data_IF_226672661224
#
_entry.id   IF_226672661224
#
_cell.length_a   1.000
_cell.length_b   1.000
_cell.length_c   1.000
_cell.angle_alpha   90.00
_cell.angle_beta   90.00
_cell.angle_gamma   90.00
#
_symmetry.space_group_name_H-M   'P 1'
#
loop_
_entity.id
_entity.type
_entity.pdbx_description
1 polymer ?
#
# COMPACT_ATOMS: atom_id res chain seq x y z
N UNK A 1 1.53 33.70 -7.47
CA UNK A 1 1.90 32.49 -7.75
C UNK A 1 0.12 32.09 -8.46
N UNK A 2 0.19 31.99 -9.72
CA UNK A 2 -0.75 31.07 -10.13
C UNK A 2 -0.93 30.14 -9.28
N UNK A 3 -2.24 29.58 -8.80
CA UNK A 3 -2.86 28.69 -8.22
C UNK A 3 -2.49 27.57 -9.72
N UNK A 4 -2.59 26.12 -8.90
CA UNK A 4 -2.33 24.97 -9.67
C UNK A 4 -3.41 24.56 -10.61
N UNK A 5 -3.10 24.27 -11.54
CA UNK A 5 -4.31 23.61 -12.56
C UNK A 5 -5.70 22.91 -12.26
N UNK A 6 -6.51 23.34 -11.29
CA UNK A 6 -7.92 22.85 -10.42
C UNK A 6 -8.47 22.31 -11.85
N UNK A 7 -8.79 20.91 -11.43
CA UNK A 7 -10.15 20.41 -12.71
C UNK A 7 -10.98 20.11 -12.68
N UNK A 8 -11.72 21.20 -12.56
CA UNK A 8 -12.93 21.11 -12.00
C UNK A 8 -13.93 19.92 -12.02
N UNK A 9 -15.06 20.18 -11.51
CA UNK A 9 -16.26 19.21 -11.59
C UNK A 9 -17.32 19.27 -13.29
N UNK A 10 -17.16 20.60 -13.62
CA UNK A 10 -18.22 20.79 -14.57
C UNK A 10 -16.98 20.63 -15.93
N UNK A 11 -15.55 20.54 -15.55
CA UNK A 11 -14.58 19.96 -16.50
C UNK A 11 -14.77 18.62 -16.95
N UNK A 12 -15.12 17.79 -15.93
CA UNK A 12 -15.09 16.05 -15.77
C UNK A 12 -16.21 16.35 -16.62
N UNK A 13 -17.30 16.62 -16.18
CA UNK A 13 -18.71 16.52 -17.13
C UNK A 13 -18.66 16.51 -18.39
N UNK A 14 -18.01 17.90 -18.97
CA UNK A 14 -17.82 18.09 -20.54
C UNK A 14 -16.75 16.79 -21.23
N UNK A 15 -16.12 16.77 -20.19
CA UNK A 15 -14.88 16.00 -20.91
C UNK A 15 -15.55 14.19 -20.80
N UNK A 16 -16.00 14.13 -19.76
CA UNK A 16 -16.02 12.44 -19.78
C UNK A 16 -17.51 11.99 -19.92
N UNK A 17 -18.76 12.94 -19.37
CA UNK A 17 -19.91 12.74 -19.60
C UNK A 17 -20.88 13.24 -21.12
N UNK A 18 -20.28 14.12 -21.23
CA UNK A 18 -21.43 14.87 -22.69
C UNK A 18 -21.41 13.75 -23.93
N UNK A 19 -20.19 13.01 -24.13
CA UNK A 19 -20.30 12.20 -25.08
C UNK A 19 -20.67 10.77 -24.59
N UNK A 20 -21.50 9.91 -24.87
CA UNK A 20 -22.07 8.39 -24.61
C UNK A 20 -20.75 7.77 -24.33
N UNK A 21 -20.27 7.27 -26.10
CA UNK A 21 -19.32 6.68 -26.08
C UNK A 21 -17.93 6.75 -25.61
N UNK A 22 -17.29 8.04 -24.99
CA UNK A 22 -16.67 8.13 -24.30
C UNK A 22 -16.89 7.84 -22.64
N UNK A 23 -18.15 7.98 -22.30
CA UNK A 23 -18.62 7.70 -21.04
C UNK A 23 -18.30 6.33 -20.56
N UNK A 24 -18.66 6.05 -21.48
CA UNK A 24 -19.49 4.06 -21.48
C UNK A 24 -17.86 3.26 -21.67
N UNK A 25 -16.96 3.72 -22.75
CA UNK A 25 -15.82 3.35 -22.37
C UNK A 25 -14.66 3.71 -21.36
N UNK A 26 -14.86 5.22 -20.48
CA UNK A 26 -14.16 5.79 -19.27
C UNK A 26 -14.29 4.65 -18.03
N UNK A 27 -16.18 4.56 -17.88
CA UNK A 27 -16.58 3.36 -17.00
C UNK A 27 -16.07 2.89 -16.97
N UNK A 28 -16.03 1.76 -18.26
CA UNK A 28 -15.11 0.42 -18.37
C UNK A 28 -13.42 0.16 -18.23
N UNK A 29 -12.90 1.45 -18.63
CA UNK A 29 -11.49 1.23 -17.59
C UNK A 29 -11.37 1.62 -16.56
N UNK A 30 -12.26 2.83 -15.77
CA UNK A 30 -12.44 2.43 -14.26
C UNK A 30 -12.90 1.62 -13.61
N UNK A 31 -13.85 0.84 -14.02
CA UNK A 31 -14.24 -0.35 -13.58
C UNK A 31 -13.22 -1.83 -13.64
N UNK A 32 -12.23 -1.97 -15.08
CA UNK A 32 -11.20 -2.70 -15.17
C UNK A 32 -10.13 -2.04 -14.30
N UNK A 33 -9.64 -0.69 -14.02
CA UNK A 33 -8.42 -0.66 -13.10
C UNK A 33 -8.88 -0.91 -11.34
N UNK A 34 -9.63 -0.56 -11.47
CA UNK A 34 -10.37 -0.77 -9.68
C UNK A 34 -10.05 -1.81 -9.49
N UNK A 35 -10.48 -3.15 -10.35
CA UNK A 35 -10.66 -4.47 -10.04
C UNK A 35 -8.89 -4.86 -10.40
N UNK A 36 -7.89 -4.39 -11.04
CA UNK A 36 -7.05 -4.42 -11.00
C UNK A 36 -6.15 -3.69 -9.11
N UNK A 37 -6.49 -3.23 -9.17
CA UNK A 37 -5.77 -2.14 -8.01
C UNK A 37 -6.26 -3.67 -6.50
N UNK A 38 -7.70 -3.37 -6.68
CA UNK A 38 -7.96 -4.88 -5.39
C UNK A 38 -7.40 -6.02 -5.67
N UNK A 39 -6.80 -6.71 -7.11
CA UNK A 39 -5.93 -7.48 -6.92
C UNK A 39 -4.19 -7.28 -6.64
N UNK A 40 -3.83 -6.15 -7.17
CA UNK A 40 -2.60 -5.87 -6.48
C UNK A 40 -2.30 -5.45 -5.17
N UNK A 41 -3.85 -4.89 -4.26
CA UNK A 41 -3.65 -4.77 -2.77
C UNK A 41 -3.27 -6.23 -2.51
N UNK A 42 -4.21 -7.15 -2.57
CA UNK A 42 -3.72 -8.45 -1.98
C UNK A 42 -2.77 -8.82 -2.50
N UNK A 43 -1.94 -9.09 -4.16
CA UNK A 43 -0.59 -9.74 -4.21
C UNK A 43 0.15 -8.40 -3.39
N UNK A 44 0.55 -7.25 -2.89
CA UNK A 44 1.29 -6.64 -2.31
C UNK A 44 1.10 -6.61 -1.23
N UNK A 45 0.32 -7.11 -0.10
CA UNK A 45 -0.25 -7.58 1.23
C UNK A 45 0.74 -9.02 1.06
N UNK A 46 0.55 -9.83 0.46
CA UNK A 46 1.18 -11.34 0.58
C UNK A 46 2.67 -11.11 0.44
N UNK A 47 3.03 -10.56 -0.54
CA UNK A 47 5.03 -10.14 -0.15
C UNK A 47 5.33 -9.71 1.05
N UNK A 48 4.52 -8.63 1.87
CA UNK A 48 4.98 -8.51 3.33
C UNK A 48 4.44 -9.28 4.30
N UNK A 49 3.61 -10.04 4.23
CA UNK A 49 3.13 -10.91 4.91
C UNK A 49 4.45 -12.31 4.58
N UNK A 50 5.27 -12.53 3.44
CA UNK A 50 5.97 -13.56 3.51
C UNK A 50 7.15 -13.32 4.45
N UNK A 51 7.97 -11.73 4.54
CA UNK A 51 8.76 -11.26 4.68
C UNK A 51 9.09 -11.04 6.27
N UNK A 52 7.76 -10.53 6.47
CA UNK A 52 7.33 -10.43 8.16
C UNK A 52 7.09 -11.92 8.81
N UNK A 53 6.36 -12.95 7.96
CA UNK A 53 6.34 -14.44 8.92
C UNK A 53 8.21 -15.02 8.95
N UNK A 54 8.45 -14.86 7.80
CA UNK A 54 10.48 -15.42 7.89
C UNK A 54 11.06 -14.13 8.90
N UNK A 55 10.53 -13.32 9.19
CA UNK A 55 11.37 -12.49 9.79
C UNK A 55 11.31 -12.86 11.73
N UNK A 56 9.92 -13.08 11.63
CA UNK A 56 9.29 -14.06 13.36
C UNK A 56 9.93 -15.21 12.97
N UNK A 57 9.82 -15.65 12.26
CA UNK A 57 10.44 -17.31 12.45
C UNK A 57 11.90 -17.66 12.88
N UNK A 58 12.70 -16.15 12.10
CA UNK A 58 13.89 -16.23 11.89
C UNK A 58 14.34 -15.99 13.77
N UNK A 59 13.59 -14.94 14.48
CA UNK A 59 13.51 -14.55 15.51
C UNK A 59 13.24 -15.20 16.61
N UNK A 60 12.13 -16.00 16.49
CA UNK A 60 11.68 -17.43 17.19
C UNK A 60 12.91 -18.41 17.69
N UNK A 61 13.17 -18.32 16.52
CA UNK A 61 14.32 -19.20 16.43
C UNK A 61 15.70 -18.93 16.60
N UNK A 62 16.15 -18.14 16.65
CA UNK A 62 17.16 -17.29 17.37
C UNK A 62 17.33 -17.22 19.04
N UNK A 63 15.48 -17.31 19.33
CA UNK A 63 15.17 -17.26 20.56
C UNK A 63 15.41 -18.45 21.72
N UNK A 64 15.18 -19.91 20.72
CA UNK A 64 15.31 -20.76 21.25
C UNK A 64 16.61 -21.08 21.03
N UNK A 65 17.85 -20.40 20.68
CA UNK A 65 19.14 -20.96 20.04
C UNK A 65 20.27 -20.39 21.65
N UNK A 66 21.33 -21.08 21.28
CA UNK A 66 22.36 -20.73 22.58
C UNK A 66 23.35 -20.20 21.87
N UNK A 67 22.97 -19.08 21.02
CA UNK A 67 24.10 -18.77 20.07
C UNK A 67 24.78 -17.26 20.58
N UNK A 68 26.17 -17.69 20.47
CA UNK A 68 27.06 -16.36 20.90
C UNK A 68 26.57 -15.33 20.28
N UNK A 69 25.91 -15.13 19.46
CA UNK A 69 25.49 -13.77 18.56
C UNK A 69 24.22 -13.08 18.54
N UNK A 70 23.67 -13.89 19.84
CA UNK A 70 22.10 -13.80 19.59
C UNK A 70 21.88 -12.15 20.14
N UNK A 71 22.25 -11.62 20.84
CA UNK A 71 21.68 -10.28 20.60
C UNK A 71 21.74 -9.63 19.67
N UNK A 72 22.94 -9.48 18.89
CA UNK A 72 23.50 -8.80 17.44
C UNK A 72 22.41 -9.03 16.69
N UNK A 73 22.10 -10.69 16.51
CA UNK A 73 21.06 -10.81 15.11
C UNK A 73 19.46 -10.60 16.17
N UNK A 74 19.24 -10.62 17.14
CA UNK A 74 18.12 -10.06 17.50
C UNK A 74 17.89 -8.46 17.02
N UNK A 75 18.63 -7.85 17.13
CA UNK A 75 18.37 -6.34 17.35
C UNK A 75 18.56 -6.24 15.76
N UNK A 76 19.50 -6.81 14.70
CA UNK A 76 18.82 -6.91 13.07
C UNK A 76 17.71 -7.29 12.88
N UNK A 77 16.94 -8.24 13.76
CA UNK A 77 15.63 -8.85 12.96
C UNK A 77 14.80 -7.96 13.26
N UNK A 78 14.95 -7.46 14.53
CA UNK A 78 13.75 -6.61 15.45
C UNK A 78 13.98 -5.14 14.19
N UNK A 79 15.27 -4.85 13.68
CA UNK A 79 15.22 -3.51 12.83
C UNK A 79 14.81 -3.93 11.56
N UNK A 80 14.90 -5.35 10.54
CA UNK A 80 14.06 -5.59 9.66
C UNK A 80 12.60 -5.88 9.91
N UNK A 81 11.85 -6.09 10.88
CA UNK A 81 10.45 -6.08 11.14
C UNK A 81 10.35 -5.30 11.34
N UNK A 82 10.51 -3.74 11.54
CA UNK A 82 9.93 -2.77 12.04
C UNK A 82 10.17 -2.06 10.69
N UNK A 83 10.73 -1.94 9.75
CA UNK A 83 11.21 -1.70 8.07
C UNK A 83 9.92 -2.44 7.55
N UNK A 84 9.83 -3.86 7.82
CA UNK A 84 8.75 -4.60 6.46
C UNK A 84 7.63 -3.97 6.89
N UNK A 85 7.72 -4.08 8.55
CA UNK A 85 5.89 -3.29 9.02
C UNK A 85 5.53 -2.41 8.52
N UNK A 86 6.36 -1.37 8.95
CA UNK A 86 5.88 0.25 8.54
C UNK A 86 5.83 0.34 6.84
N UNK A 87 6.85 -0.64 6.26
CA UNK A 87 6.61 -0.56 4.75
C UNK A 87 5.34 -0.98 4.18
N UNK A 88 4.34 -2.03 5.15
CA UNK A 88 3.29 -2.61 4.70
C UNK A 88 2.62 -1.77 5.43
N UNK A 89 2.47 -0.98 6.22
CA UNK A 89 1.39 0.56 6.94
C UNK A 89 1.46 1.36 5.68
N UNK A 90 2.92 1.87 4.94
CA UNK A 90 2.80 2.96 3.67
C UNK A 90 2.23 2.52 2.87
N UNK A 91 2.03 0.81 2.13
CA UNK A 91 2.11 0.15 0.49
C UNK A 91 0.03 -0.05 1.31
N UNK A 92 -0.36 -0.11 2.17
CA UNK A 92 -1.89 -0.58 2.17
C UNK A 92 -2.76 1.03 2.43
N UNK A 93 -1.78 2.49 2.81
CA UNK A 93 -2.33 3.78 2.73
C UNK A 93 -2.30 4.00 1.30
N UNK A 94 -1.25 3.29 0.38
CA UNK A 94 -1.08 4.18 -0.90
C UNK A 94 -2.08 3.32 -1.60
N UNK A 95 -2.09 1.90 -1.63
CA UNK A 95 -2.63 0.83 -1.99
C UNK A 95 -4.79 1.14 -1.91
N UNK A 96 -5.32 1.79 -0.33
CA UNK A 96 -6.55 2.45 -0.49
C UNK A 96 -6.62 3.52 -1.37
N UNK A 97 -5.74 4.82 -1.18
CA UNK A 97 -5.91 5.80 -1.84
C UNK A 97 -6.12 5.23 -3.22
N UNK A 98 -5.21 4.54 -4.13
CA UNK A 98 -5.59 4.34 -5.55
C UNK A 98 -6.70 4.10 -6.00
N UNK A 99 -7.17 3.20 -4.76
CA UNK A 99 -8.23 2.32 -4.66
C UNK A 99 -9.29 3.06 -5.23
N UNK A 100 -9.96 3.56 -3.76
CA UNK A 100 -10.67 5.16 -3.37
C UNK A 100 -10.78 6.12 -4.76
N UNK A 101 -9.65 6.09 -5.54
CA UNK A 101 -9.72 7.46 -6.29
C UNK A 101 -10.63 6.91 -7.87
N UNK A 102 -10.03 5.29 -8.08
CA UNK A 102 -10.91 4.70 -9.58
C UNK A 102 -12.44 3.66 -8.57
N UNK A 103 -12.75 4.07 -7.40
CA UNK A 103 -13.90 3.91 -6.85
C UNK A 103 -15.06 5.23 -7.44
N UNK A 104 -13.94 6.50 -6.75
CA UNK A 104 -14.72 7.89 -7.33
C UNK A 104 -14.99 8.00 -8.42
N UNK A 105 -14.32 7.85 -9.70
CA UNK A 105 -14.71 7.96 -10.86
C UNK A 105 -15.65 7.02 -11.36
N UNK A 106 -15.98 5.41 -11.15
CA UNK A 106 -16.82 4.90 -11.37
C UNK A 106 -18.04 4.96 -10.45
N UNK A 107 -18.47 5.94 -9.62
CA UNK A 107 -19.24 6.83 -8.43
C UNK A 107 -19.80 8.22 -9.90
N UNK A 108 -18.87 8.45 -10.38
CA UNK A 108 -18.99 9.71 -11.58
C UNK A 108 -19.53 9.60 -12.75
N UNK A 109 -19.17 8.13 -13.36
CA UNK A 109 -18.97 7.61 -14.06
C UNK A 109 -20.53 6.63 -14.94
N UNK A 110 -21.29 6.17 -13.75
CA UNK A 110 -22.06 5.04 -13.73
C UNK A 110 -23.53 5.64 -14.24
N UNK A 111 -24.24 6.56 -13.61
CA UNK A 111 -25.57 7.30 -13.77
C UNK A 111 -25.87 6.96 -14.87
N UNK A 112 -25.16 7.65 -16.46
CA UNK A 112 -25.75 7.69 -17.16
C UNK A 112 -25.68 6.29 -18.23
N UNK A 113 -25.24 5.16 -17.67
CA UNK A 113 -24.77 4.15 -18.89
C UNK A 113 -25.47 3.02 -17.95
N UNK A 114 -25.15 2.68 -17.08
CA UNK A 114 -25.84 1.63 -15.93
C UNK A 114 -26.44 2.05 -14.31
N UNK A 115 -26.80 3.10 -14.96
CA UNK A 115 -27.34 3.80 -13.26
C UNK A 115 -26.65 3.81 -12.07
N UNK A 116 -26.90 3.90 -10.50
CA UNK A 116 -26.14 3.97 -9.73
C UNK A 116 -25.63 2.75 -9.14
N UNK A 117 -25.37 1.83 -9.70
CA UNK A 117 -25.30 0.47 -9.38
C UNK A 117 -24.30 0.25 -8.36
N UNK A 118 -23.35 0.75 -8.71
CA UNK A 118 -21.61 0.82 -7.43
C UNK A 118 -22.32 1.65 -5.96
N UNK A 119 -23.04 3.36 -6.43
CA UNK A 119 -23.57 3.94 -5.58
C UNK A 119 -24.89 3.04 -4.46
N UNK A 120 -25.34 2.04 -5.06
CA UNK A 120 -26.57 1.50 -4.15
C UNK A 120 -26.06 0.28 -3.39
N UNK A 121 -25.94 0.64 -2.10
CA UNK A 121 -25.56 -0.68 -0.75
C UNK A 121 -26.72 -1.24 -0.34
N UNK A 122 -26.92 -2.18 -0.85
CA UNK A 122 -28.09 -3.13 0.35
C UNK A 122 -27.52 -3.56 1.01
N UNK A 123 -28.43 -3.83 2.34
CA UNK A 123 -28.14 -3.78 4.04
C UNK A 123 -28.84 -4.46 4.22
N UNK A 124 -28.69 -5.91 5.18
CA UNK A 124 -29.65 -6.64 5.61
C UNK A 124 -30.99 -5.81 7.07
N UNK A 125 -31.59 -6.53 6.91
CA UNK A 125 -32.57 -5.65 7.99
C UNK A 125 -32.03 -5.73 9.52
N UNK A 126 -32.04 -4.71 10.40
CA UNK A 126 -31.94 -5.21 11.68
C UNK A 126 -32.38 -6.84 12.36
N UNK A 127 -31.50 -7.12 12.94
CA UNK A 127 -31.43 -8.41 13.91
C UNK A 127 -32.86 -7.78 14.86
N UNK A 128 -33.76 -9.07 15.04
CA UNK A 128 -34.77 -8.57 15.45
C UNK A 128 -35.01 -9.99 16.45
N UNK A 129 -34.19 -9.85 18.38
CA UNK A 129 -34.39 -10.38 19.08
C UNK A 129 -33.09 -10.69 19.40
N UNK A 130 -33.07 -11.37 20.32
CA UNK A 130 -31.75 -12.25 21.21
C UNK A 130 -30.87 -13.27 20.31
N UNK A 131 -31.58 -14.39 19.87
CA UNK A 131 -30.85 -15.37 19.17
C UNK A 131 -30.29 -14.32 17.70
N UNK A 132 -31.15 -14.09 16.89
CA UNK A 132 -30.58 -13.38 15.36
C UNK A 132 -29.42 -11.98 16.09
N UNK A 133 -29.56 -11.55 16.90
CA UNK A 133 -28.97 -10.93 17.64
C UNK A 133 -27.47 -10.95 18.15
N UNK A 134 -27.25 -12.42 18.53
CA UNK A 134 -25.74 -13.30 18.89
C UNK A 134 -25.40 -14.16 17.66
N UNK A 135 -26.27 -14.28 16.65
CA UNK A 135 -25.95 -14.79 15.17
C UNK A 135 -24.86 -13.56 14.39
N UNK A 136 -25.53 -12.37 14.21
CA UNK A 136 -25.49 -11.49 13.98
C UNK A 136 -23.84 -10.34 14.38
N UNK A 137 -23.50 -10.96 15.64
CA UNK A 137 -22.64 -10.24 16.02
C UNK A 137 -21.25 -11.05 16.23
N UNK A 138 -21.66 -12.98 15.81
CA UNK A 138 -20.39 -14.08 15.53
C UNK A 138 -20.17 -13.86 14.30
N UNK A 139 -21.28 -13.94 12.99
CA UNK A 139 -20.80 -14.60 11.88
C UNK A 139 -21.67 -13.46 11.15
N UNK A 140 -22.45 -12.47 11.71
CA UNK A 140 -23.15 -11.77 10.36
C UNK A 140 -22.57 -10.79 9.71
N UNK A 141 -22.82 -10.29 8.51
CA UNK A 141 -22.01 -9.47 7.69
C UNK A 141 -22.07 -7.84 7.92
N UNK A 142 -21.02 -7.73 8.29
CA UNK A 142 -20.68 -6.04 8.72
C UNK A 142 -20.06 -5.37 7.85
N UNK A 143 -20.42 -3.83 7.46
CA UNK A 143 -19.30 -2.95 6.62
C UNK A 143 -18.08 -2.86 7.01
N UNK A 144 -16.80 -4.20 7.58
CA UNK A 144 -16.12 -3.29 7.82
C UNK A 144 -14.50 -3.31 6.09
N UNK A 145 -13.74 -2.31 6.65
CA UNK A 145 -13.34 -1.85 5.43
C UNK A 145 -11.78 -2.87 5.91
N UNK A 146 -12.03 -3.96 4.62
CA UNK A 146 -10.67 -4.56 4.67
C UNK A 146 -9.12 -4.04 4.89
N UNK A 147 -8.82 -3.07 3.92
CA UNK A 147 -7.58 -2.01 3.43
C UNK A 147 -7.52 -1.50 5.05
N UNK A 148 -8.83 -0.85 6.10
CA UNK A 148 -8.15 -0.48 7.35
C UNK A 148 -8.13 -1.21 8.34
N UNK A 149 -8.79 -2.69 8.32
CA UNK A 149 -8.10 -3.58 9.20
C UNK A 149 -6.77 -4.03 8.71
N UNK A 150 -6.21 -4.00 7.46
CA UNK A 150 -4.78 -5.08 7.57
C UNK A 150 -3.57 -3.79 7.55
N UNK A 151 -4.20 -2.15 7.91
CA UNK A 151 -3.22 -0.73 8.24
C UNK A 151 -3.11 -0.90 9.73
N UNK A 152 -4.30 -1.44 10.50
CA UNK A 152 -4.41 -1.52 11.78
C UNK A 152 -3.19 -2.62 11.98
N UNK A 153 -3.16 -4.00 11.49
CA UNK A 153 -2.82 -5.29 11.61
C UNK A 153 -1.33 -4.64 11.43
N UNK A 154 -0.86 -4.08 10.53
CA UNK A 154 0.44 -3.82 9.87
C UNK A 154 1.01 -2.33 10.98
N UNK A 155 0.08 -1.72 11.92
CA UNK A 155 0.67 -0.96 12.92
C UNK A 155 0.91 -1.90 13.77
N UNK A 156 0.45 -2.77 14.88
CA UNK A 156 0.22 -3.83 15.53
C UNK A 156 1.38 -4.42 15.68
N UNK A 157 1.94 -4.97 13.88
CA UNK A 157 2.76 -5.66 13.85
C UNK A 157 4.22 -4.56 13.90
N UNK A 158 4.24 -3.66 13.74
CA UNK A 158 5.17 -2.75 13.81
C UNK A 158 5.52 -2.39 15.18
N UNK A 159 4.75 -2.01 16.29
CA UNK A 159 4.44 -1.60 17.50
C UNK A 159 5.01 -2.92 18.31
N UNK A 160 4.95 -3.68 18.02
CA UNK A 160 5.35 -5.00 18.44
C UNK A 160 6.78 -5.43 17.86
N UNK A 161 7.27 -5.02 16.90
CA UNK A 161 8.47 -5.07 16.60
C UNK A 161 9.61 -4.10 17.22
N UNK A 162 8.86 -2.65 17.33
CA UNK A 162 9.15 -1.30 18.46
C UNK A 162 9.85 -2.53 20.08
N UNK A 163 8.43 -2.87 20.41
CA UNK A 163 8.83 -3.67 21.68
C UNK A 163 9.61 -4.38 21.92
N UNK A 164 9.70 -5.13 20.82
CA UNK A 164 10.66 -6.94 20.52
C UNK A 164 12.48 -5.84 21.00
N UNK A 165 12.32 -4.91 19.85
CA UNK A 165 13.67 -3.93 19.70
C UNK A 165 14.21 -3.57 21.13
N UNK A 166 13.81 -2.93 21.79
CA UNK A 166 13.72 -2.42 23.07
C UNK A 166 14.09 -3.58 24.36
N UNK A 167 12.82 -4.68 24.43
CA UNK A 167 13.46 -6.10 24.81
C UNK A 167 14.85 -6.62 24.71
N UNK A 168 15.44 -6.18 23.20
CA UNK A 168 16.50 -7.16 22.72
C UNK A 168 17.90 -5.92 23.04
N UNK A 169 17.75 -4.95 23.44
CA UNK A 169 18.82 -4.01 23.46
C UNK A 169 19.18 -3.94 25.09
N UNK A 170 20.55 -3.96 25.21
CA UNK A 170 20.97 -4.06 26.65
C UNK A 170 20.48 -2.89 27.65
N UNK A 171 20.25 -4.00 28.60
CA UNK A 171 20.18 -2.75 30.28
C UNK A 171 20.57 -1.41 29.57
N UNK A 172 19.78 -0.04 29.13
CA UNK A 172 20.47 0.90 29.39
C UNK A 172 20.35 1.64 30.73
N UNK A 173 21.94 1.23 31.49
CA UNK A 173 22.48 1.84 32.90
C UNK A 173 22.95 2.87 32.17
N UNK A 174 22.92 4.23 32.50
CA UNK A 174 24.27 4.73 32.36
C UNK A 174 25.65 4.42 32.18
N UNK A 175 26.13 3.23 33.00
CA UNK A 175 27.41 2.84 33.18
C UNK A 175 27.32 1.75 32.09
N UNK A 176 26.68 1.51 31.05
CA UNK A 176 26.77 0.61 30.47
C UNK A 176 27.70 1.03 28.84
N UNK A 177 28.25 0.08 28.16
CA UNK A 177 29.34 0.71 27.32
C UNK A 177 28.44 1.24 26.30
N UNK A 178 28.83 2.23 25.51
CA UNK A 178 28.39 2.16 24.20
C UNK A 178 28.39 1.26 22.92
N UNK A 179 27.90 0.99 22.50
CA UNK A 179 28.18 0.28 21.13
C UNK A 179 27.71 0.71 19.99
N UNK A 180 28.34 1.34 19.32
CA UNK A 180 28.05 2.42 17.87
C UNK A 180 27.46 1.19 16.93
N UNK A 181 27.64 0.24 17.09
CA UNK A 181 26.95 -0.53 15.84
C UNK A 181 25.03 -0.49 16.22
N UNK A 182 24.81 -0.86 17.62
CA UNK A 182 23.17 -0.88 17.94
C UNK A 182 22.92 0.89 17.60
N UNK A 183 23.20 1.62 18.14
CA UNK A 183 22.99 3.09 17.84
C UNK A 183 22.64 3.30 16.21
N UNK A 184 24.03 2.95 15.52
CA UNK A 184 23.70 3.36 14.16
C UNK A 184 22.38 2.50 12.90
N UNK A 185 22.42 1.40 13.90
CA UNK A 185 21.74 0.65 13.08
C UNK A 185 20.45 0.97 13.57
N UNK A 186 19.87 1.52 14.40
CA UNK A 186 18.55 1.98 14.99
C UNK A 186 18.41 3.21 14.33
N UNK A 187 19.52 3.54 14.36
CA UNK A 187 19.06 5.55 13.46
C UNK A 187 19.05 5.34 12.06
N UNK A 188 19.94 4.07 11.19
CA UNK A 188 19.54 3.68 10.07
C UNK A 188 18.33 3.02 9.53
N UNK A 189 17.15 2.74 10.76
CA UNK A 189 16.10 1.91 10.80
C UNK A 189 15.12 3.22 10.74
N UNK A 190 15.23 4.07 11.76
CA UNK A 190 14.67 5.28 12.06
C UNK A 190 14.39 6.38 10.80
N UNK A 191 15.65 6.63 10.38
CA UNK A 191 15.49 7.56 9.09
C UNK A 191 15.06 6.61 7.67
N UNK A 192 14.84 5.91 7.66
CA UNK A 192 14.41 4.98 6.11
C UNK A 192 12.71 4.62 6.45
N UNK A 193 12.31 4.61 8.24
CA UNK A 193 10.97 4.54 8.59
C UNK A 193 10.80 6.43 8.00
N UNK A 194 10.92 7.08 8.71
CA UNK A 194 10.54 8.52 7.98
C UNK A 194 10.69 8.87 6.83
N UNK A 195 11.81 8.30 6.06
CA UNK A 195 11.72 8.68 4.62
C UNK A 195 10.73 7.77 3.93
N UNK A 196 10.19 6.23 3.78
CA UNK A 196 8.96 5.70 3.29
C UNK A 196 7.48 7.27 3.76
N UNK A 197 7.39 8.07 5.03
CA UNK A 197 6.78 8.68 5.30
C UNK A 197 6.93 10.22 4.13
N UNK A 198 7.71 10.40 4.39
CA UNK A 198 8.53 11.96 3.93
C UNK A 198 8.20 11.79 2.19
N UNK A 199 9.28 10.85 1.65
CA UNK A 199 9.76 10.91 0.32
C UNK A 199 8.91 9.65 -0.58
N UNK A 200 8.45 8.73 0.16
CA UNK A 200 7.47 7.68 0.04
C UNK A 200 6.14 8.02 -0.92
N UNK A 201 5.74 9.65 -0.78
CA UNK A 201 4.09 9.81 -1.36
C UNK A 201 4.67 10.18 -2.88
N UNK A 202 3.38 10.12 -3.50
CA UNK A 202 3.59 10.02 -4.78
C UNK A 202 3.77 11.91 -5.06
N UNK A 203 4.32 11.75 -6.73
CA UNK A 203 4.52 13.05 -7.23
C UNK A 203 3.50 13.90 -7.44
N UNK A 204 2.82 15.08 -7.32
CA UNK A 204 2.24 15.37 -7.75
C UNK A 204 2.14 17.00 -8.68
N UNK A 205 3.59 17.05 -9.16
CA UNK A 205 3.34 18.57 -10.15
C UNK A 205 3.65 17.79 -11.42
N UNK A 206 3.77 18.84 -12.50
CA UNK A 206 4.43 18.88 -13.87
C UNK A 206 5.73 18.09 -14.27
N UNK A 207 5.75 17.02 -15.26
CA UNK A 207 6.76 16.05 -15.61
C UNK A 207 7.38 17.09 -16.69
N UNK A 208 8.46 18.11 -16.78
CA UNK A 208 9.03 18.26 -18.17
C UNK A 208 9.79 17.04 -18.20
N UNK A 209 9.40 15.91 -19.74
CA UNK A 209 10.27 15.45 -20.90
C UNK A 209 11.27 15.84 -21.41
N UNK A 210 12.29 15.23 -21.88
CA UNK A 210 12.91 15.63 -22.68
C UNK A 210 12.94 14.98 -24.20
N UNK A 211 12.52 14.63 -25.52
CA UNK A 211 12.48 13.91 -25.59
C UNK A 211 13.95 13.75 -26.93
N UNK A 212 14.47 12.70 -27.38
CA UNK A 212 15.52 12.76 -28.06
C UNK A 212 15.04 11.69 -29.20
N UNK A 213 15.20 11.79 -30.63
CA UNK A 213 15.28 10.66 -31.43
C UNK A 213 16.98 10.49 -32.00
N UNK A 214 17.41 9.44 -32.17
CA UNK A 214 18.63 8.89 -32.60
C UNK A 214 18.59 8.84 -34.40
N UNK A 215 19.63 8.88 -34.75
CA UNK A 215 19.85 8.73 -36.31
C UNK A 215 20.26 7.03 -36.52
N UNK A 216 18.87 6.62 -37.58
CA UNK A 216 19.42 5.06 -38.40
C UNK A 216 19.82 5.19 -39.14
N UNK A 217 20.64 4.38 -39.85
CA UNK A 217 20.84 4.40 -41.76
C UNK A 217 20.52 3.07 -42.24
N UNK A 218 19.81 2.72 -42.82
CA UNK A 218 19.02 1.61 -42.95
C UNK A 218 20.16 1.54 -44.06
N UNK A 219 21.19 0.37 -44.27
CA UNK A 219 21.93 0.08 -45.75
C UNK A 219 20.98 -0.76 -46.49
N UNK A 220 20.29 -0.72 -47.72
CA UNK A 220 19.47 -1.40 -48.55
C UNK A 220 20.51 -2.28 -49.19
N UNK A 221 20.38 -3.73 -49.04
CA UNK A 221 20.86 -4.67 -50.11
C UNK A 221 20.65 -4.82 -51.47
N UNK A 222 21.24 -3.91 -52.50
CA UNK A 222 20.89 -4.24 -53.95
C UNK A 222 20.95 -5.56 -53.96
N UNK A 223 19.95 -6.37 -54.08
CA UNK A 223 20.03 -8.33 -55.24
C UNK A 223 19.83 -7.36 -56.07
N UNK A 224 21.58 -7.98 -56.98
CA UNK A 224 21.82 -7.44 -58.42
C UNK A 224 20.91 -8.96 -58.81
N UNK A 225 20.06 -8.34 -59.73
CA UNK A 225 19.67 -10.00 -60.44
C UNK A 225 20.86 -9.96 -61.57
N UNK A 226 20.90 -11.25 -61.66
CA UNK A 226 21.91 -11.66 -62.89
C UNK A 226 20.91 -12.63 -63.73
#
# INVERSE_FOLDING_TARGET
MKEANEFSGEDYKKIFLDDAKKNEKALTYALDIRKFEIDLYWKRASYFWAFIAATFAGFITLQASSSVNKTDLSIILCCLGIIFSTGWLCVNRGSKHWQENWENHVDMLEDSSIGPLYKVVLTRPMPKGFQEHCEHLLTGPTSFSVSKINQLISLFVTILWVVLLFKSLPDIRFSSPFNPFYFILVCITGLFCLLFFWRGKTYGKDYVHIAKIRSAKIKLKITQDD
#
